data_IF_199233858112
#
_entry.id   IF_199233858112
#
_cell.length_a   1.000
_cell.length_b   1.000
_cell.length_c   1.000
_cell.angle_alpha   90.00
_cell.angle_beta   90.00
_cell.angle_gamma   90.00
#
_symmetry.space_group_name_H-M   'P 1'
#
loop_
_entity.id
_entity.type
_entity.pdbx_description
1 polymer ?
#
# COMPACT_ATOMS: atom_id res chain seq x y z
N UNK A 1 17.64 -26.02 -20.71
CA UNK A 1 17.37 -24.72 -20.78
C UNK A 1 16.66 -23.95 -19.38
N UNK A 2 16.92 -23.11 -18.81
CA UNK A 2 16.27 -22.52 -17.98
C UNK A 2 15.02 -21.52 -18.32
N UNK A 3 13.81 -22.34 -17.58
CA UNK A 3 13.02 -21.72 -18.51
C UNK A 3 12.18 -19.95 -18.33
N UNK A 4 13.54 -19.29 -18.01
CA UNK A 4 13.60 -18.03 -17.83
C UNK A 4 14.28 -17.52 -19.23
N UNK A 5 13.32 -16.70 -20.15
CA UNK A 5 13.79 -16.14 -21.32
C UNK A 5 13.32 -14.49 -20.67
N UNK A 6 14.19 -13.82 -20.25
CA UNK A 6 14.17 -12.26 -19.45
C UNK A 6 14.55 -11.14 -20.59
N UNK A 7 14.16 -10.35 -20.47
CA UNK A 7 14.28 -9.06 -21.42
C UNK A 7 14.43 -7.46 -20.40
N UNK A 8 16.01 -7.75 -19.80
CA UNK A 8 16.08 -7.08 -18.88
C UNK A 8 15.47 -5.50 -19.23
N UNK A 9 16.15 -5.17 -20.30
CA UNK A 9 15.64 -3.54 -20.94
C UNK A 9 14.07 -3.00 -20.82
N UNK A 10 13.35 -4.16 -21.43
CA UNK A 10 12.03 -4.25 -21.30
C UNK A 10 11.61 -4.24 -19.62
N UNK A 11 11.84 -5.10 -18.96
CA UNK A 11 11.03 -5.22 -17.59
C UNK A 11 11.50 -3.93 -16.92
N UNK A 12 12.96 -3.40 -17.15
CA UNK A 12 13.49 -1.95 -16.42
C UNK A 12 12.46 -0.98 -16.58
N UNK A 13 11.82 -0.91 -18.21
CA UNK A 13 11.00 0.22 -18.25
C UNK A 13 9.30 -0.14 -17.42
N UNK A 14 8.99 -1.53 -17.48
CA UNK A 14 7.63 -1.72 -16.72
C UNK A 14 7.94 -1.74 -14.95
N UNK A 15 8.78 -1.57 -14.34
CA UNK A 15 9.81 -1.19 -13.56
C UNK A 15 9.40 0.12 -13.06
N UNK A 16 9.81 0.88 -13.92
CA UNK A 16 9.60 2.65 -13.87
C UNK A 16 8.20 3.08 -14.28
N UNK A 17 7.39 2.54 -15.15
CA UNK A 17 6.22 2.52 -15.14
C UNK A 17 5.16 2.16 -13.85
N UNK A 18 5.57 1.01 -13.28
CA UNK A 18 4.55 0.25 -12.19
C UNK A 18 4.97 1.73 -10.95
N UNK A 19 6.54 1.99 -10.78
CA UNK A 19 6.77 2.94 -9.48
C UNK A 19 5.96 3.98 -9.58
N UNK A 20 5.74 4.76 -11.12
CA UNK A 20 5.40 6.39 -11.50
C UNK A 20 3.85 5.86 -11.26
N UNK A 21 3.31 4.86 -11.23
CA UNK A 21 1.83 4.41 -10.61
C UNK A 21 1.62 4.32 -9.04
N UNK A 22 2.27 4.00 -8.44
CA UNK A 22 2.55 3.66 -8.03
C UNK A 22 2.54 5.03 -6.86
N UNK A 23 3.56 6.16 -7.02
CA UNK A 23 3.97 7.41 -6.64
C UNK A 23 2.44 8.32 -6.75
N UNK A 24 1.28 8.02 -7.77
CA UNK A 24 -0.06 8.60 -7.78
C UNK A 24 -0.91 8.01 -7.27
N UNK A 25 -0.77 6.93 -7.11
CA UNK A 25 -1.51 6.11 -6.05
C UNK A 25 -1.52 6.95 -4.67
N UNK A 26 -0.31 6.73 -4.23
CA UNK A 26 -0.16 7.02 -3.26
C UNK A 26 -0.52 8.97 -2.94
N UNK A 27 -0.55 9.58 -3.96
CA UNK A 27 -1.38 10.94 -3.88
C UNK A 27 -2.62 11.28 -3.93
N UNK A 28 -3.30 9.99 -4.83
CA UNK A 28 -4.64 9.61 -4.23
C UNK A 28 -5.28 9.37 -3.21
N UNK A 29 -4.18 8.34 -2.50
CA UNK A 29 -4.68 8.44 -1.19
C UNK A 29 -4.69 9.40 -0.09
N UNK A 30 -3.83 10.00 -0.05
CA UNK A 30 -3.50 11.15 0.57
C UNK A 30 -4.81 12.06 0.18
N UNK A 31 -5.26 12.68 -1.09
CA UNK A 31 -6.30 13.32 -1.18
C UNK A 31 -7.67 12.62 -0.50
N UNK A 32 -7.60 11.36 -0.79
CA UNK A 32 -8.99 10.76 -0.21
C UNK A 32 -9.40 11.05 1.24
N UNK A 33 -8.09 10.73 1.95
CA UNK A 33 -7.88 11.01 3.40
C UNK A 33 -8.38 12.88 3.88
N UNK A 34 -7.66 13.43 3.00
CA UNK A 34 -8.53 15.02 2.77
C UNK A 34 -9.74 15.13 3.10
N UNK A 35 -9.93 14.35 1.86
CA UNK A 35 -11.88 14.90 1.48
C UNK A 35 -12.54 14.01 2.50
N UNK A 36 -12.56 12.89 2.94
CA UNK A 36 -13.02 12.63 4.10
C UNK A 36 -13.21 13.29 5.09
N UNK A 37 -11.97 14.11 5.72
CA UNK A 37 -11.85 14.69 6.55
C UNK A 37 -12.75 16.50 5.94
N UNK A 38 -12.63 16.67 5.41
CA UNK A 38 -13.80 17.91 4.38
C UNK A 38 -15.04 17.92 4.42
N UNK A 39 -15.16 16.22 3.74
CA UNK A 39 -16.83 15.47 4.04
C UNK A 39 -17.62 15.51 5.48
N UNK A 40 -16.63 14.76 6.44
CA UNK A 40 -17.02 15.23 7.60
C UNK A 40 -17.14 16.63 8.37
N UNK A 41 -16.65 17.22 7.65
CA UNK A 41 -16.49 18.73 8.51
C UNK A 41 -17.78 19.19 7.48
N UNK A 42 -18.09 18.96 6.49
CA UNK A 42 -19.09 19.53 5.55
C UNK A 42 -20.82 18.89 6.00
N UNK A 43 -20.76 18.01 6.65
CA UNK A 43 -21.72 16.81 6.88
C UNK A 43 -22.63 17.64 8.24
N UNK A 44 -22.35 18.59 8.71
CA UNK A 44 -22.96 19.14 10.24
C UNK A 44 -22.96 18.36 10.85
N UNK A 45 -23.65 18.86 11.85
CA UNK A 45 -24.17 18.58 13.36
C UNK A 45 -25.12 17.92 13.30
N UNK A 46 -25.97 17.36 13.86
CA UNK A 46 -27.53 16.95 14.36
C UNK A 46 -27.45 17.79 15.55
N UNK A 47 -29.03 18.24 15.67
CA UNK A 47 -29.08 18.87 16.59
C UNK A 47 -30.38 18.47 17.37
N UNK A 48 -30.15 17.40 18.43
CA UNK A 48 -31.07 16.72 18.58
C UNK A 48 -31.67 17.53 20.19
N UNK A 49 -31.92 19.09 19.51
CA UNK A 49 -32.65 19.32 21.41
C UNK A 49 -31.46 19.17 22.33
N UNK A 50 -29.91 18.94 22.72
CA UNK A 50 -29.12 19.20 23.72
C UNK A 50 -28.21 19.62 23.20
N UNK A 51 -27.21 19.60 23.83
CA UNK A 51 -25.18 19.67 23.87
C UNK A 51 -24.97 19.30 22.10
N UNK A 52 -24.55 20.35 21.44
CA UNK A 52 -24.41 20.31 20.01
C UNK A 52 -23.26 19.25 20.03
N UNK A 53 -23.58 18.04 19.17
CA UNK A 53 -22.68 17.08 18.94
C UNK A 53 -21.11 17.40 18.24
N UNK A 54 -19.72 17.07 18.48
CA UNK A 54 -18.66 17.58 17.72
C UNK A 54 -19.14 17.26 16.32
N UNK A 55 -19.55 16.04 15.93
CA UNK A 55 -20.07 16.33 14.77
C UNK A 55 -21.17 14.93 14.49
N UNK A 56 -21.56 15.31 13.12
CA UNK A 56 -23.01 14.80 13.08
C UNK A 56 -23.06 13.21 12.08
N UNK A 57 -23.87 12.38 12.04
CA UNK A 57 -23.57 10.56 11.89
C UNK A 57 -22.83 10.49 11.18
N UNK A 58 -22.45 11.17 9.83
CA UNK A 58 -21.82 10.94 8.88
C UNK A 58 -20.51 11.64 9.06
N UNK A 59 -20.41 12.31 9.91
CA UNK A 59 -18.49 12.50 10.30
C UNK A 59 -18.17 11.55 10.89
N UNK A 60 -19.32 11.16 12.29
CA UNK A 60 -19.07 9.70 12.65
C UNK A 60 -18.76 8.41 12.20
N UNK A 61 -19.87 8.10 11.06
CA UNK A 61 -19.21 7.24 10.16
C UNK A 61 -18.25 7.10 9.08
N UNK A 62 -18.00 8.49 8.95
CA UNK A 62 -16.62 8.74 8.08
C UNK A 62 -15.28 8.42 9.32
N UNK A 63 -15.29 9.01 10.14
CA UNK A 63 -14.15 8.46 11.51
C UNK A 63 -14.14 7.26 11.66
N UNK A 64 -14.80 6.50 11.74
CA UNK A 64 -14.89 4.72 11.20
C UNK A 64 -14.26 4.15 10.36
N UNK A 65 -15.04 4.35 8.87
CA UNK A 65 -14.64 4.21 7.84
C UNK A 65 -12.95 4.42 7.81
N UNK A 66 -12.95 5.90 7.71
CA UNK A 66 -11.11 6.21 7.70
C UNK A 66 -9.90 5.25 7.58
N UNK A 67 -9.96 4.73 9.07
CA UNK A 67 -8.82 3.82 9.17
C UNK A 67 -8.67 2.27 8.86
N UNK A 68 -9.82 2.11 8.42
CA UNK A 68 -9.97 0.88 7.23
C UNK A 68 -9.51 1.21 5.93
N UNK A 69 -10.03 2.21 5.31
CA UNK A 69 -10.01 2.74 3.92
C UNK A 69 -8.45 3.08 4.24
N UNK A 70 -7.68 3.56 4.87
CA UNK A 70 -6.73 3.90 5.18
C UNK A 70 -5.95 2.35 5.17
N UNK A 71 -6.19 1.80 6.06
CA UNK A 71 -5.35 0.24 5.82
C UNK A 71 -4.88 -0.75 4.94
N UNK A 72 -6.43 -0.32 3.63
CA UNK A 72 -6.22 -1.39 2.77
C UNK A 72 -5.50 -0.41 1.61
N UNK A 73 -5.32 0.73 1.52
CA UNK A 73 -4.12 1.92 0.70
C UNK A 73 -2.78 1.11 0.91
N UNK A 74 -2.74 1.17 2.16
CA UNK A 74 -1.26 1.29 2.69
C UNK A 74 -0.78 -0.41 2.31
N UNK A 75 -1.69 -1.35 2.59
CA UNK A 75 -1.69 -2.53 1.95
C UNK A 75 -1.32 -3.12 1.01
N UNK A 76 -1.95 -1.90 -0.26
CA UNK A 76 -1.71 -2.40 -1.50
C UNK A 76 -0.72 -1.53 -1.86
N UNK A 77 -0.21 -0.26 -1.19
CA UNK A 77 1.47 0.41 -1.35
C UNK A 77 2.10 -0.73 -1.20
N UNK A 78 2.30 -1.54 -0.29
CA UNK A 78 3.34 -2.63 0.64
C UNK A 78 3.07 -3.29 -0.63
N UNK A 79 2.18 -3.67 -0.99
CA UNK A 79 1.99 -5.29 -1.73
C UNK A 79 3.14 -4.53 -3.18
N UNK A 80 2.45 -3.51 -3.83
CA UNK A 80 3.16 -3.06 -5.11
C UNK A 80 4.70 -2.62 -5.05
N UNK A 81 5.27 -2.52 -3.89
CA UNK A 81 6.52 -2.19 -3.38
C UNK A 81 6.94 -3.22 -3.62
N UNK A 82 6.94 -4.36 -2.66
CA UNK A 82 7.29 -5.74 -2.89
C UNK A 82 7.48 -6.10 -4.02
N UNK A 83 6.63 -5.75 -4.36
CA UNK A 83 6.40 -7.05 -6.44
C UNK A 83 7.25 -6.01 -7.09
N UNK A 84 7.57 -4.86 -7.16
CA UNK A 84 8.45 -4.18 -7.48
C UNK A 84 9.47 -4.76 -7.22
N UNK A 85 10.32 -4.36 -5.93
CA UNK A 85 11.40 -4.81 -5.63
C UNK A 85 11.97 -6.24 -5.91
N UNK A 86 10.77 -6.86 -5.54
CA UNK A 86 10.99 -8.66 -6.24
C UNK A 86 11.67 -8.93 -7.21
N UNK A 87 10.89 -8.42 -8.45
CA UNK A 87 11.33 -8.17 -9.87
C UNK A 87 12.36 -7.41 -10.08
N UNK A 88 12.61 -6.45 -9.41
CA UNK A 88 14.05 -5.79 -9.80
C UNK A 88 15.13 -7.43 -9.16
N UNK A 89 14.98 -7.44 -8.12
CA UNK A 89 15.79 -8.44 -7.77
C UNK A 89 16.37 -9.71 -8.39
N UNK A 90 14.90 -10.53 -8.82
CA UNK A 90 15.25 -11.34 -9.44
C UNK A 90 15.67 -11.30 -11.11
N UNK A 91 15.76 -9.94 -11.75
CA UNK A 91 16.29 -9.78 -13.11
C UNK A 91 17.76 -9.75 -12.66
N UNK A 92 18.22 -8.81 -11.83
CA UNK A 92 19.10 -8.36 -11.10
C UNK A 92 20.38 -9.85 -10.90
N UNK A 93 19.30 -11.01 -9.94
CA UNK A 93 20.28 -11.98 -10.12
C UNK A 93 20.20 -13.08 -11.21
N UNK A 94 19.29 -12.61 -12.02
CA UNK A 94 19.36 -13.49 -13.52
C UNK A 94 20.44 -13.28 -14.16
N UNK A 95 20.80 -11.46 -14.75
CA UNK A 95 21.56 -10.84 -14.88
C UNK A 95 23.08 -10.97 -14.41
N UNK A 96 22.98 -11.26 -13.60
CA UNK A 96 24.80 -12.29 -12.69
C UNK A 96 24.65 -13.67 -13.20
N UNK A 97 23.60 -14.75 -13.79
CA UNK A 97 23.89 -16.02 -13.30
C UNK A 97 23.15 -16.87 -12.52
N UNK A 98 22.64 -16.13 -11.48
CA UNK A 98 21.83 -16.97 -10.51
C UNK A 98 20.60 -16.89 -10.33
N UNK A 99 19.99 -18.39 -11.10
CA UNK A 99 18.92 -18.20 -11.46
C UNK A 99 18.39 -18.99 -10.00
N UNK A 100 19.19 -19.50 -8.85
CA UNK A 100 18.21 -19.99 -7.39
C UNK A 100 18.15 -18.38 -7.05
N UNK A 101 19.09 -17.64 -6.77
CA UNK A 101 18.60 -16.60 -5.99
C UNK A 101 17.39 -15.72 -6.71
N UNK A 102 17.39 -15.77 -8.38
CA UNK A 102 16.12 -15.18 -8.80
C UNK A 102 14.86 -15.34 -8.74
N UNK A 103 14.71 -16.93 -8.34
CA UNK A 103 13.55 -17.50 -8.26
C UNK A 103 13.38 -17.57 -6.64
N UNK A 104 14.08 -17.30 -6.07
CA UNK A 104 14.56 -16.88 -4.53
C UNK A 104 13.42 -15.86 -4.10
N UNK A 105 14.25 -14.67 -4.98
CA UNK A 105 13.65 -13.13 -4.93
C UNK A 105 11.94 -13.65 -5.50
N UNK A 106 12.04 -14.02 -6.45
CA UNK A 106 10.38 -14.21 -7.25
C UNK A 106 9.43 -14.93 -5.81
N UNK A 107 9.68 -15.51 -5.23
CA UNK A 107 9.16 -16.91 -4.34
C UNK A 107 8.61 -15.18 -2.85
N UNK A 108 9.85 -15.06 -2.90
CA UNK A 108 9.51 -14.20 -1.78
C UNK A 108 8.88 -12.38 -2.06
N UNK A 109 8.87 -12.14 -3.09
CA UNK A 109 7.82 -11.46 -3.18
C UNK A 109 6.54 -11.91 -3.51
N UNK A 110 6.23 -12.53 -3.65
CA UNK A 110 4.50 -13.31 -3.81
C UNK A 110 4.32 -13.49 -2.63
N UNK A 111 4.54 -13.73 -1.45
CA UNK A 111 4.37 -13.91 -0.09
C UNK A 111 3.47 -12.36 0.38
N UNK A 112 2.16 -11.85 0.92
CA UNK A 112 1.92 -11.02 1.26
C UNK A 112 2.78 -10.25 1.99
N UNK A 113 2.72 -9.10 1.68
CA UNK A 113 3.19 -7.52 3.06
C UNK A 113 2.57 -8.51 4.53
N UNK A 114 2.89 -7.71 5.55
CA UNK A 114 1.83 -7.97 6.77
C UNK A 114 0.93 -6.57 6.66
N UNK A 115 -0.40 -7.46 7.41
CA UNK A 115 -1.44 -6.15 6.91
C UNK A 115 -1.69 -4.94 8.09
N UNK A 116 -0.70 -5.74 8.94
CA UNK A 116 -0.19 -4.54 9.97
C UNK A 116 0.58 -3.63 10.01
N UNK A 117 0.84 -2.89 9.58
CA UNK A 117 2.03 -1.67 9.95
C UNK A 117 2.37 -1.40 10.96
N UNK A 118 1.41 -1.39 11.90
CA UNK A 118 1.56 -0.72 13.05
C UNK A 118 1.51 -1.76 14.45
N UNK A 119 2.62 -2.58 14.48
CA UNK A 119 3.65 -2.62 15.86
C UNK A 119 4.77 -2.48 15.74
N UNK A 120 5.30 -1.20 16.86
CA UNK A 120 6.87 -1.17 16.95
C UNK A 120 7.16 -1.90 17.24
N UNK A 121 8.35 -2.63 16.58
CA UNK A 121 9.48 -3.46 16.67
C UNK A 121 10.03 -3.41 18.47
N UNK A 122 9.63 -3.97 19.00
CA UNK A 122 9.25 -3.86 20.42
C UNK A 122 8.97 -4.56 21.66
N UNK A 123 8.11 -4.83 21.37
CA UNK A 123 7.44 -5.75 22.42
C UNK A 123 7.76 -7.38 22.59
N UNK A 124 9.36 -7.51 23.13
CA UNK A 124 9.47 -8.79 23.83
C UNK A 124 8.29 -9.29 24.58
N UNK A 125 7.68 -10.44 24.10
CA UNK A 125 6.46 -10.99 25.32
C UNK A 125 7.71 -10.69 26.41
N UNK A 126 6.71 -10.42 27.66
CA UNK A 126 7.36 -11.17 28.75
C UNK A 126 6.64 -12.57 29.37
#
# INVERSE_FOLDING_TARGET
>A
MTGWDLQPPDIGRTLQDTVKIAKELQAQAKAFGEHLKGAATAAGTLAMGGEKPEAGLVGLALSEFAPHAEKDLRFVAARSAKSVQGASEATTAYMNGNLQMAADAQREARKAPDPDFGKPTGEKKK
#
